data_IF_676788622297
#
_entry.id   IF_676788622297
#
_cell.length_a   1.000
_cell.length_b   1.000
_cell.length_c   1.000
_cell.angle_alpha   90.00
_cell.angle_beta   90.00
_cell.angle_gamma   90.00
#
_symmetry.space_group_name_H-M   'P 1'
#
loop_
_entity.id
_entity.type
_entity.pdbx_description
1 polymer ?
#
# COMPACT_ATOMS: atom_id res chain seq x y z
N UNK A 1 -16.82 -11.57 0.11
CA UNK A 1 -17.29 -11.27 1.75
C UNK A 1 -18.16 -10.07 1.72
N UNK A 2 -18.13 -8.75 1.23
CA UNK A 2 -19.28 -7.57 1.26
C UNK A 2 -20.69 -8.16 0.48
N UNK A 3 -20.75 -9.19 -0.05
CA UNK A 3 -22.19 -8.84 -0.68
C UNK A 3 -22.83 -10.07 0.32
N UNK A 4 -22.18 -10.47 1.45
CA UNK A 4 -23.21 -11.53 2.33
C UNK A 4 -22.89 -10.94 3.74
N UNK A 5 -22.83 -9.61 3.70
CA UNK A 5 -23.43 -9.00 4.97
C UNK A 5 -24.54 -8.29 4.67
N UNK A 6 -25.23 -7.76 5.51
CA UNK A 6 -26.83 -7.07 5.41
C UNK A 6 -25.89 -5.69 5.34
N UNK A 7 -26.21 -4.85 4.68
CA UNK A 7 -25.90 -3.33 3.89
C UNK A 7 -26.75 -2.55 4.82
N UNK A 8 -26.51 -1.80 5.89
CA UNK A 8 -27.16 -0.55 6.46
C UNK A 8 -26.76 0.69 5.98
N UNK A 9 -26.39 0.99 5.34
CA UNK A 9 -26.43 2.13 4.24
C UNK A 9 -25.33 2.46 3.16
N UNK A 10 -24.67 2.98 3.04
CA UNK A 10 -23.75 4.19 1.90
C UNK A 10 -24.08 5.56 1.75
N UNK A 11 -23.25 6.02 2.25
CA UNK A 11 -22.79 7.45 2.53
C UNK A 11 -20.95 7.80 1.16
N UNK A 12 -21.22 9.16 0.76
CA UNK A 12 -19.78 9.29 -0.10
C UNK A 12 -19.42 10.63 0.47
N UNK A 13 -18.23 10.62 0.91
CA UNK A 13 -17.39 11.64 1.03
C UNK A 13 -16.98 12.59 -0.49
N UNK A 14 -17.40 13.50 -0.38
CA UNK A 14 -17.33 14.33 -1.66
C UNK A 14 -16.43 15.39 -1.92
N UNK A 15 -15.59 15.84 -2.41
CA UNK A 15 -15.16 17.09 -2.69
C UNK A 15 -13.52 17.12 -1.85
N UNK A 16 -12.48 15.91 -1.96
CA UNK A 16 -11.79 15.45 -1.46
C UNK A 16 -10.84 16.62 -2.50
N UNK A 17 -9.35 17.21 -2.13
CA UNK A 17 -8.61 17.87 -3.47
C UNK A 17 -7.79 16.36 -4.25
N UNK A 18 -7.83 16.80 -5.46
CA UNK A 18 -6.97 15.70 -6.16
C UNK A 18 -5.27 15.53 -5.09
N UNK A 19 -5.41 13.99 -4.93
CA UNK A 19 -4.34 13.82 -4.01
C UNK A 19 -4.12 12.63 -4.55
N UNK A 20 -2.50 11.97 -4.73
CA UNK A 20 -1.95 10.63 -5.16
C UNK A 20 -2.80 9.77 -4.23
N UNK A 21 -2.93 8.32 -4.59
CA UNK A 21 -3.54 7.33 -3.95
C UNK A 21 -2.73 7.29 -2.59
N UNK A 22 -3.38 6.71 -1.52
CA UNK A 22 -2.50 6.93 -0.14
C UNK A 22 -1.96 8.00 0.39
N UNK A 23 -2.24 9.15 0.05
CA UNK A 23 -2.07 10.75 0.50
C UNK A 23 -3.22 10.62 1.44
N UNK A 24 -4.51 10.54 0.84
CA UNK A 24 -5.77 11.34 1.60
C UNK A 24 -6.08 10.35 3.25
N UNK A 25 -5.81 11.27 4.27
CA UNK A 25 -6.36 10.60 5.08
C UNK A 25 -7.69 10.67 5.86
N UNK A 26 -8.60 8.86 5.85
CA UNK A 26 -10.08 9.39 6.07
C UNK A 26 -9.88 8.65 7.46
N UNK A 27 -10.41 9.81 8.39
CA UNK A 27 -10.93 8.69 9.66
C UNK A 27 -12.67 8.59 10.06
N UNK A 28 -12.57 6.76 9.70
CA UNK A 28 -14.03 6.67 10.08
C UNK A 28 -14.25 6.19 11.72
N UNK A 29 -14.80 6.90 12.25
CA UNK A 29 -15.69 6.34 13.36
C UNK A 29 -17.18 6.18 13.35
N UNK A 30 -17.39 5.14 14.32
CA UNK A 30 -18.61 4.46 14.37
C UNK A 30 -18.89 4.56 16.04
N UNK A 31 -19.94 5.42 15.92
CA UNK A 31 -20.68 5.22 17.70
C UNK A 31 -22.17 4.62 17.65
N UNK A 32 -21.99 4.36 18.84
CA UNK A 32 -23.22 3.23 18.99
C UNK A 32 -23.75 3.62 20.03
N UNK A 33 -25.15 3.77 20.40
CA UNK A 33 -25.57 5.09 21.22
C UNK A 33 -26.42 3.23 22.10
N UNK A 34 -27.07 4.22 23.31
CA UNK A 34 -27.78 3.19 24.72
C UNK A 34 -28.90 2.48 23.76
N UNK A 35 -29.64 3.37 22.48
CA UNK A 35 -30.68 2.67 21.67
C UNK A 35 -30.69 2.08 20.58
N UNK A 36 -29.03 1.51 20.49
CA UNK A 36 -28.43 0.87 18.96
C UNK A 36 -28.57 1.59 18.26
N UNK A 37 -28.54 2.47 18.05
CA UNK A 37 -28.80 4.12 17.08
C UNK A 37 -27.32 3.94 16.93
N UNK A 38 -26.59 3.61 15.58
CA UNK A 38 -25.05 3.81 14.73
C UNK A 38 -25.07 4.81 14.02
N UNK A 39 -24.21 5.86 14.72
CA UNK A 39 -23.43 6.81 13.99
C UNK A 39 -22.72 6.59 13.71
N UNK A 40 -22.06 7.06 11.82
CA UNK A 40 -20.89 6.88 11.20
C UNK A 40 -20.38 8.31 10.69
N UNK A 41 -19.53 8.71 10.95
CA UNK A 41 -18.57 10.11 10.54
C UNK A 41 -17.74 9.35 10.22
N UNK A 42 -17.24 10.22 9.23
CA UNK A 42 -15.92 10.24 8.21
C UNK A 42 -15.04 11.39 7.77
N UNK A 43 -14.08 11.57 8.25
CA UNK A 43 -13.49 13.27 8.61
C UNK A 43 -12.14 12.92 7.30
N UNK A 44 -12.08 13.58 6.85
CA UNK A 44 -10.74 13.86 5.88
C UNK A 44 -9.54 14.45 6.94
N UNK A 45 -8.78 14.33 7.09
CA UNK A 45 -7.45 14.86 8.48
C UNK A 45 -7.19 15.82 7.67
N UNK A 46 -6.86 16.02 6.48
CA UNK A 46 -6.04 17.06 5.93
C UNK A 46 -6.80 18.57 5.53
N UNK A 47 -8.36 18.35 4.92
CA UNK A 47 -9.34 19.02 4.73
C UNK A 47 -10.30 19.67 5.87
N UNK A 48 -10.36 18.51 6.62
CA UNK A 48 -11.17 18.63 7.80
C UNK A 48 -12.71 18.32 7.34
N UNK A 49 -13.02 18.32 6.04
CA UNK A 49 -14.49 18.10 5.27
C UNK A 49 -14.82 16.67 6.67
N UNK A 50 -16.38 16.88 6.81
CA UNK A 50 -17.08 15.65 7.29
C UNK A 50 -18.22 15.60 6.72
N UNK A 51 -18.15 14.01 6.93
CA UNK A 51 -19.56 13.51 6.29
C UNK A 51 -20.21 12.77 7.29
N UNK A 52 -21.61 12.44 7.82
CA UNK A 52 -22.20 11.62 8.74
C UNK A 52 -23.13 11.18 8.14
N UNK A 53 -23.83 9.58 8.88
CA UNK A 53 -24.68 9.12 8.49
C UNK A 53 -25.17 8.78 10.01
N UNK A 54 -26.41 8.79 9.67
CA UNK A 54 -27.08 8.02 11.33
C UNK A 54 -28.14 6.68 10.58
N UNK A 55 -27.82 5.64 11.28
CA UNK A 55 -28.62 4.25 11.04
C UNK A 55 -29.51 4.30 11.88
N UNK A 56 -30.48 3.94 12.32
CA UNK A 56 -31.67 4.24 13.09
C UNK A 56 -32.04 2.86 13.17
N UNK A 57 -32.43 2.14 14.50
CA UNK A 57 -32.25 0.14 14.71
C UNK A 57 -33.37 -0.22 14.54
N UNK A 58 -33.78 -0.17 12.97
CA UNK A 58 -35.22 -0.99 12.10
C UNK A 58 -34.11 -2.19 11.85
N UNK A 59 -33.00 -2.85 11.76
CA UNK A 59 -31.81 -3.51 11.67
C UNK A 59 -31.74 -4.20 12.04
N UNK A 60 -32.07 -4.60 13.57
CA UNK A 60 -31.81 -6.21 14.29
C UNK A 60 -32.16 -7.21 13.84
N UNK A 61 -31.28 -8.16 13.06
CA UNK A 61 -30.95 -9.70 12.91
C UNK A 61 -31.81 -10.18 14.09
N UNK A 62 -33.24 -10.95 13.69
CA UNK A 62 -33.47 -11.83 14.82
C UNK A 62 -32.75 -12.47 15.32
N UNK A 63 -32.76 -13.33 16.65
CA UNK A 63 -31.80 -14.29 17.06
C UNK A 63 -31.68 -15.41 16.29
N UNK A 64 -32.66 -15.74 15.18
CA UNK A 64 -32.33 -16.81 14.37
C UNK A 64 -31.92 -16.34 13.34
N UNK A 65 -31.89 -15.46 12.66
CA UNK A 65 -31.44 -14.71 11.75
C UNK A 65 -29.83 -14.82 12.40
N UNK A 66 -29.21 -14.52 13.21
CA UNK A 66 -27.84 -14.00 13.53
C UNK A 66 -27.45 -15.76 13.70
N UNK A 67 -28.24 -16.74 14.33
CA UNK A 67 -27.79 -18.00 14.92
C UNK A 67 -27.04 -18.59 13.39
N UNK A 68 -28.54 -18.15 12.22
CA UNK A 68 -28.21 -18.94 11.12
C UNK A 68 -27.01 -18.10 10.39
N UNK A 69 -26.35 -16.96 10.61
CA UNK A 69 -25.19 -16.23 9.81
C UNK A 69 -24.56 -16.79 10.41
N UNK A 70 -24.25 -17.21 12.16
CA UNK A 70 -23.04 -18.01 12.47
C UNK A 70 -22.94 -18.80 11.62
N UNK A 71 -23.95 -20.12 11.32
CA UNK A 71 -23.65 -21.07 10.97
C UNK A 71 -22.90 -21.24 9.42
N UNK A 72 -23.33 -20.52 8.59
CA UNK A 72 -23.28 -20.09 7.28
C UNK A 72 -21.57 -19.70 7.30
N UNK A 73 -21.53 -18.58 8.47
CA UNK A 73 -20.65 -18.35 8.43
C UNK A 73 -18.89 -18.74 8.84
N UNK A 74 -19.15 -19.96 9.37
CA UNK A 74 -18.46 -20.98 10.03
C UNK A 74 -18.26 -21.79 8.55
N UNK A 75 -19.52 -22.68 8.12
CA UNK A 75 -19.52 -23.33 7.05
C UNK A 75 -18.53 -22.89 5.67
N UNK A 76 -18.98 -21.62 5.70
CA UNK A 76 -18.13 -20.63 4.12
C UNK A 76 -16.85 -20.34 4.96
N UNK A 77 -16.20 -20.49 5.82
CA UNK A 77 -15.07 -19.78 6.65
C UNK A 77 -13.88 -20.33 5.47
N UNK A 78 -13.76 -21.06 4.98
CA UNK A 78 -12.75 -21.85 4.19
C UNK A 78 -12.94 -21.13 2.72
N UNK A 79 -14.13 -20.90 2.05
CA UNK A 79 -14.17 -19.92 1.00
C UNK A 79 -13.99 -18.81 1.17
N UNK A 80 -14.19 -18.08 1.88
CA UNK A 80 -13.74 -17.03 2.57
C UNK A 80 -12.98 -16.38 2.63
N UNK A 81 -11.70 -17.22 3.37
CA UNK A 81 -10.62 -17.11 3.42
C UNK A 81 -9.96 -17.27 2.12
N UNK A 82 -10.28 -18.37 1.38
CA UNK A 82 -9.45 -17.76 0.04
C UNK A 82 -10.31 -16.61 -0.95
N UNK A 83 -11.37 -16.43 -0.95
CA UNK A 83 -11.78 -15.63 -1.33
C UNK A 83 -11.08 -14.00 -0.90
N UNK A 84 -10.80 -14.27 0.09
CA UNK A 84 -10.08 -13.12 0.80
C UNK A 84 -8.52 -12.99 0.35
N UNK A 85 -7.67 -14.15 0.19
CA UNK A 85 -6.38 -14.10 -0.59
C UNK A 85 -6.56 -13.71 -1.61
N UNK A 86 -7.67 -14.59 -2.92
CA UNK A 86 -7.61 -13.47 -3.52
C UNK A 86 -7.43 -11.98 -4.00
N UNK A 87 -8.23 -11.58 -2.79
CA UNK A 87 -8.40 -9.75 -2.86
C UNK A 87 -7.27 -9.82 -2.95
N UNK A 88 -6.32 -10.38 -1.52
CA UNK A 88 -5.42 -9.47 -1.06
C UNK A 88 -4.30 -9.55 -2.29
N UNK A 89 -3.85 -10.69 -2.55
CA UNK A 89 -3.39 -10.88 -3.81
C UNK A 89 -3.57 -10.10 -5.38
N UNK A 90 -4.70 -9.68 -5.58
CA UNK A 90 -4.81 -8.75 -6.76
C UNK A 90 -4.62 -7.75 -6.26
N UNK A 91 -5.06 -6.89 -4.90
CA UNK A 91 -4.51 -5.50 -4.33
C UNK A 91 -3.22 -4.92 -4.69
N UNK A 92 -2.72 -6.41 -3.97
CA UNK A 92 -0.92 -6.03 -3.54
C UNK A 92 -0.08 -6.06 -5.55
N UNK A 93 -0.84 -7.28 -6.28
CA UNK A 93 -0.54 -6.47 -7.83
C UNK A 93 -0.54 -5.58 -8.11
N UNK A 94 -2.13 -4.77 -8.21
CA UNK A 94 -2.85 -3.38 -8.20
C UNK A 94 -1.46 -2.58 -7.87
N UNK A 95 -1.64 -2.41 -6.20
CA UNK A 95 -0.44 -1.55 -5.97
C UNK A 95 1.03 -1.64 -6.08
N UNK A 96 1.19 -2.74 -6.46
CA UNK A 96 2.78 -2.86 -6.83
C UNK A 96 3.47 -2.44 -8.60
N UNK A 97 2.19 -2.68 -9.52
CA UNK A 97 2.08 -2.04 -10.42
C UNK A 97 2.35 -0.20 -10.72
N UNK A 98 1.02 0.24 -9.91
CA UNK A 98 1.24 1.09 -9.56
C UNK A 98 1.88 1.98 -8.95
N UNK A 99 3.19 1.63 -7.97
CA UNK A 99 4.39 2.41 -7.28
C UNK A 99 5.35 1.78 -8.49
N UNK A 100 5.60 0.82 -9.26
CA UNK A 100 6.27 0.53 -10.56
C UNK A 100 6.18 1.51 -11.35
N UNK A 101 5.13 1.93 -12.06
CA UNK A 101 4.83 2.50 -12.82
C UNK A 101 5.24 3.88 -12.62
N UNK A 102 4.93 4.44 -11.40
CA UNK A 102 5.29 5.57 -10.31
C UNK A 102 6.99 5.86 -10.93
N UNK A 103 7.55 4.76 -10.51
CA UNK A 103 8.73 4.43 -10.14
C UNK A 103 9.96 5.15 -11.56
N UNK A 104 9.55 4.25 -11.87
CA UNK A 104 9.68 4.40 -13.76
C UNK A 104 9.18 5.70 -14.63
N UNK A 105 8.00 6.36 -13.94
CA UNK A 105 8.26 7.59 -14.78
C UNK A 105 8.86 9.08 -13.76
N UNK A 106 8.85 8.61 -11.95
CA UNK A 106 9.96 9.70 -11.60
C UNK A 106 11.66 9.57 -12.01
N UNK A 107 11.68 8.67 -12.50
CA UNK A 107 13.17 8.34 -13.19
C UNK A 107 13.51 8.19 -14.53
N UNK A 108 12.71 8.60 -15.40
CA UNK A 108 12.91 8.26 -16.67
C UNK A 108 14.01 8.60 -17.16
N UNK A 109 14.50 9.56 -16.78
CA UNK A 109 16.03 10.41 -17.46
C UNK A 109 17.36 8.98 -16.81
N UNK A 110 17.04 8.73 -15.65
CA UNK A 110 17.83 7.80 -15.21
C UNK A 110 18.13 6.36 -16.13
N UNK A 111 17.30 5.47 -16.64
CA UNK A 111 16.90 4.44 -17.26
C UNK A 111 17.14 4.58 -18.88
N UNK A 112 17.88 5.65 -19.42
CA UNK A 112 17.56 5.62 -20.74
C UNK A 112 18.91 5.39 -21.69
N UNK A 113 20.04 5.24 -20.83
CA UNK A 113 21.16 4.99 -21.16
C UNK A 113 21.90 3.49 -20.82
N UNK A 114 22.84 2.78 -21.79
CA UNK A 114 22.72 1.65 -20.59
C UNK A 114 22.32 0.40 -20.40
N UNK A 115 22.67 -0.51 -19.34
CA UNK A 115 22.02 -1.81 -18.50
C UNK A 115 20.82 -1.00 -18.06
N UNK A 116 20.43 -0.30 -17.59
CA UNK A 116 19.29 0.06 -16.81
C UNK A 116 17.77 0.54 -18.17
N UNK A 117 18.34 0.52 -18.94
CA UNK A 117 17.60 1.15 -20.56
C UNK A 117 16.77 -0.58 -20.93
N UNK A 118 18.13 -1.45 -20.90
CA UNK A 118 17.18 -2.79 -21.35
C UNK A 118 16.34 -3.38 -20.02
N UNK A 119 16.61 -3.45 -19.09
CA UNK A 119 15.79 -3.31 -17.84
C UNK A 119 14.54 -2.55 -17.75
N UNK A 120 14.93 -1.21 -18.03
CA UNK A 120 13.35 -0.75 -17.59
C UNK A 120 12.14 -0.90 -19.05
N UNK A 121 12.76 -1.61 -20.13
CA UNK A 121 12.11 -2.44 -21.48
C UNK A 121 11.42 -3.73 -20.78
N UNK A 122 12.31 -4.49 -19.59
CA UNK A 122 12.13 -5.60 -19.54
C UNK A 122 10.85 -6.01 -18.50
N UNK A 123 11.12 -4.48 -17.44
CA UNK A 123 10.10 -4.48 -16.41
C UNK A 123 8.85 -3.45 -17.16
N UNK A 124 8.75 -2.80 -17.70
CA UNK A 124 7.59 -2.64 -18.74
C UNK A 124 6.77 -3.72 -18.98
N UNK A 125 7.50 -4.23 -19.64
CA UNK A 125 6.82 -6.08 -20.28
C UNK A 125 6.24 -6.58 -18.86
N UNK A 126 6.98 -6.87 -17.82
CA UNK A 126 6.47 -7.44 -17.08
C UNK A 126 5.63 -6.65 -16.35
N UNK A 127 5.41 -5.79 -15.94
CA UNK A 127 4.20 -4.83 -15.66
C UNK A 127 2.81 -5.18 -16.53
N UNK A 128 3.05 -5.01 -18.14
CA UNK A 128 1.98 -5.05 -18.72
C UNK A 128 1.51 -6.88 -18.47
N UNK A 129 2.58 -7.79 -18.65
CA UNK A 129 2.31 -9.07 -18.27
C UNK A 129 1.37 -9.26 -16.86
N UNK A 130 1.58 -8.79 -15.83
CA UNK A 130 1.11 -8.59 -14.62
C UNK A 130 -0.41 -7.80 -14.52
N UNK A 131 -0.50 -7.04 -15.08
CA UNK A 131 -1.98 -6.01 -15.56
C UNK A 131 -2.83 -7.50 -16.38
N UNK A 132 -2.24 -7.89 -17.36
CA UNK A 132 -2.85 -9.14 -17.76
C UNK A 132 -3.48 -10.08 -16.87
N UNK A 133 -2.36 -10.60 -15.96
CA UNK A 133 -2.92 -11.54 -15.55
C UNK A 133 -4.01 -10.57 -14.32
N UNK A 134 -3.60 -9.93 -14.05
CA UNK A 134 -4.90 -9.31 -13.11
C UNK A 134 -6.42 -8.87 -13.52
N UNK A 135 -6.55 -9.20 -14.96
CA UNK A 135 -7.69 -9.33 -15.87
C UNK A 135 -8.41 -10.81 -15.68
N UNK A 136 -7.55 -11.78 -15.14
CA UNK A 136 -7.87 -13.33 -14.94
C UNK A 136 -8.04 -13.75 -13.80
N UNK A 137 -8.87 -15.13 -13.78
CA UNK A 137 -8.75 -15.90 -12.49
C UNK A 137 -7.42 -16.36 -11.50
N UNK A 138 -6.55 -16.53 -12.67
CA UNK A 138 -5.17 -17.45 -12.03
C UNK A 138 -4.73 -16.85 -10.83
N UNK A 139 -4.33 -16.90 -9.89
CA UNK A 139 -4.16 -16.42 -8.88
C UNK A 139 -2.45 -17.04 -8.47
N UNK A 140 -2.44 -18.22 -9.36
CA UNK A 140 -0.88 -17.94 -9.02
C UNK A 140 -0.24 -17.61 -10.63
N UNK A 141 -0.62 -17.16 -11.73
CA UNK A 141 -0.53 -16.43 -13.09
C UNK A 141 -0.10 -14.99 -11.92
N UNK A 142 -0.70 -14.97 -11.26
CA UNK A 142 -0.63 -13.15 -10.37
C UNK A 142 0.09 -13.26 -9.52
N UNK A 143 0.36 -14.07 -8.88
CA UNK A 143 1.86 -14.11 -7.60
C UNK A 143 2.97 -14.37 -8.56
N UNK A 144 3.31 -15.08 -9.24
CA UNK A 144 4.34 -15.49 -9.94
C UNK A 144 5.31 -14.12 -11.08
N UNK A 145 3.95 -13.38 -11.44
CA UNK A 145 3.85 -12.23 -12.56
C UNK A 145 4.37 -11.06 -11.24
N UNK A 146 3.88 -10.80 -9.83
CA UNK A 146 3.80 -9.82 -8.66
C UNK A 146 5.08 -10.02 -8.25
N UNK A 147 6.18 -11.83 -8.51
CA UNK A 147 7.18 -11.48 -7.93
C UNK A 147 8.28 -11.55 -9.09
N UNK A 148 8.17 -11.27 -10.39
CA UNK A 148 8.59 -10.93 -11.45
C UNK A 148 8.97 -9.49 -11.43
N UNK A 149 7.85 -8.70 -11.40
CA UNK A 149 7.95 -7.13 -11.14
C UNK A 149 8.71 -7.31 -10.15
N UNK A 150 8.77 -7.35 -9.04
CA UNK A 150 9.18 -7.08 -7.60
C UNK A 150 10.68 -7.48 -7.79
N UNK A 151 11.41 -8.10 -8.39
CA UNK A 151 12.32 -8.89 -8.41
C UNK A 151 13.22 -7.90 -9.50
N UNK A 152 12.85 -7.76 -10.84
CA UNK A 152 13.24 -6.68 -11.43
C UNK A 152 13.21 -5.20 -10.90
N UNK A 153 11.89 -4.58 -10.27
CA UNK A 153 12.18 -3.48 -10.13
C UNK A 153 12.96 -3.49 -8.86
N UNK A 154 13.21 -4.24 -7.63
CA UNK A 154 14.52 -4.28 -6.51
C UNK A 154 16.05 -4.09 -7.63
N UNK A 155 16.08 -4.54 -8.84
CA UNK A 155 17.77 -4.77 -9.63
C UNK A 155 17.38 -2.94 -9.77
N UNK A 156 16.18 -2.63 -10.69
CA UNK A 156 16.49 -1.66 -10.96
C UNK A 156 17.02 -0.13 -9.77
N UNK A 157 16.33 -0.47 -8.63
CA UNK A 157 16.32 0.02 -7.41
C UNK A 157 17.64 0.07 -7.02
N UNK A 158 18.07 -0.73 -7.32
CA UNK A 158 19.60 -1.11 -6.66
C UNK A 158 20.59 -0.63 -6.98
N UNK A 159 20.42 -0.71 -8.88
CA UNK A 159 21.31 0.26 -9.70
C UNK A 159 21.16 1.87 -9.51
N UNK A 160 20.16 2.26 -9.33
CA UNK A 160 19.92 3.71 -9.20
C UNK A 160 20.72 4.33 -7.14
N UNK A 161 20.80 3.29 -6.49
CA UNK A 161 20.66 3.77 -5.09
C UNK A 161 22.72 3.67 -5.21
N UNK A 162 23.24 3.10 -5.78
CA UNK A 162 24.39 2.32 -6.16
C UNK A 162 24.94 3.72 -6.98
N UNK A 163 24.34 4.23 -7.96
CA UNK A 163 24.73 5.28 -9.13
C UNK A 163 24.65 6.39 -8.35
N UNK A 164 23.66 7.02 -7.80
CA UNK A 164 23.36 7.89 -6.62
C UNK A 164 24.42 8.14 -5.79
N UNK A 165 25.04 7.32 -5.19
CA UNK A 165 26.38 7.04 -4.00
C UNK A 165 27.11 7.56 -4.42
N UNK A 166 27.69 6.80 -5.84
CA UNK A 166 28.86 7.64 -6.77
C UNK A 166 28.74 8.07 -7.04
N UNK A 167 27.66 9.00 -6.91
CA UNK A 167 27.29 10.72 -7.69
C UNK A 167 27.24 11.60 -6.55
N UNK A 168 27.67 11.38 -5.39
CA UNK A 168 27.73 11.83 -3.66
C UNK A 168 28.87 12.69 -4.27
N UNK A 169 29.10 13.67 -4.04
CA UNK A 169 30.66 14.20 -3.68
C UNK A 169 31.34 14.16 -2.63
N UNK A 170 32.66 13.50 -3.14
CA UNK A 170 33.56 13.15 -2.50
C UNK A 170 33.74 14.40 -1.26
N UNK A 171 32.89 14.95 -0.09
CA UNK A 171 32.45 15.97 0.37
C UNK A 171 34.51 16.15 0.83
N UNK A 172 35.20 17.44 1.03
CA UNK A 172 36.45 18.03 1.62
C UNK A 172 36.91 16.95 2.95
N UNK A 173 38.00 16.34 2.79
CA UNK A 173 38.86 15.94 3.49
C UNK A 173 39.87 17.21 3.79
N UNK A 174 39.64 17.71 5.33
CA UNK A 174 40.40 18.85 5.72
C UNK A 174 41.41 18.60 5.46
N UNK A 175 42.65 19.18 4.85
CA UNK A 175 44.21 18.86 5.02
C UNK A 175 44.55 18.55 6.14
N UNK A 176 45.44 17.60 6.60
CA UNK A 176 45.56 16.81 7.65
C UNK A 176 47.39 17.56 7.39
N UNK A 177 47.30 19.11 8.22
CA UNK A 177 48.45 19.76 8.22
C UNK A 177 48.71 20.43 10.19
N UNK A 178 49.02 19.36 11.01
CA UNK A 178 49.25 20.19 12.27
C UNK A 178 49.23 18.83 13.23
N UNK A 179 50.57 18.12 13.40
CA UNK A 179 50.86 16.99 14.75
C UNK A 179 51.26 18.51 15.24
N UNK A 180 50.27 18.33 16.28
CA UNK A 180 50.58 18.77 18.14
C UNK A 180 50.41 18.01 18.45
N UNK A 181 51.06 17.26 19.16
CA UNK A 181 51.58 16.57 20.58
C UNK A 181 50.99 17.60 21.62
N UNK A 182 49.86 17.02 22.41
CA UNK A 182 49.82 17.46 23.58
C UNK A 182 49.27 16.25 24.50
N UNK A 183 50.00 15.17 25.17
CA UNK A 183 50.22 15.00 26.74
C UNK A 183 48.90 14.81 27.12
N UNK A 184 48.25 13.63 27.72
CA UNK A 184 47.46 13.17 28.80
C UNK A 184 48.24 12.04 29.24
N UNK A 185 48.68 13.14 30.59
CA UNK A 185 49.42 11.88 31.39
C UNK A 185 48.34 11.57 32.37
N UNK A 186 48.40 10.05 32.17
CA UNK A 186 48.06 8.98 33.45
C UNK A 186 46.99 9.63 34.98
N UNK A 187 46.36 9.02 35.27
CA UNK A 187 45.88 8.16 36.71
C UNK A 187 44.75 7.67 36.43
N UNK A 188 44.81 6.56 37.48
CA UNK A 188 43.94 5.62 38.39
C UNK A 188 43.56 4.29 37.27
N UNK A 189 44.44 3.05 37.14
CA UNK A 189 44.61 2.09 38.60
C UNK A 189 45.61 1.06 38.55
#
# INVERSE_FOLDING_TARGET
>A
MAAYNKKLGMFELTGLPPAPRGVPQIEVTFDIDANGIVHVSAKDLGTGKLQSMTITGGSALSKEEIEQMMKDAEAHAEEDKQRREEADVRNSGDSLVYQTEKFLKDNADKFNDGDNAAKKVELEGAIADLKKSLEGTDLSAIKSATEKVSEISQQLGAALYAANAAQAPAGDTPADDGVQDAEVVDEQK
#
